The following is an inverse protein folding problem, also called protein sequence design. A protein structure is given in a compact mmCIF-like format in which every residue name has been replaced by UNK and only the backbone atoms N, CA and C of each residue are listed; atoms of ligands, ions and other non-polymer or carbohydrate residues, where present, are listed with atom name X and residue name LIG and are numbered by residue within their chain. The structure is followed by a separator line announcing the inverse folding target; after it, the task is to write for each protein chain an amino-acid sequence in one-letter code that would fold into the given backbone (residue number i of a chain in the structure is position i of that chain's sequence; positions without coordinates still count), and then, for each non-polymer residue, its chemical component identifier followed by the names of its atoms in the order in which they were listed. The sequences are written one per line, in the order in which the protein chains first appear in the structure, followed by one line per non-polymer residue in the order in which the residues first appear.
data_IF_794232870956
#
_entry.id   IF_794232870956
#
_cell.length_a   1.000
_cell.length_b   1.000
_cell.length_c   1.000
_cell.angle_alpha   90.00
_cell.angle_beta   90.00
_cell.angle_gamma   90.00
#
_symmetry.space_group_name_H-M   'P 1'
#
loop_
_entity.id
_entity.type
_entity.pdbx_description
1 polymer ?
#
# COMPACT_ATOMS: atom_id res chain seq x y z
N UNK A 1 -19.59 25.21 2.91
CA UNK A 1 -19.10 24.20 4.13
C UNK A 1 -17.94 23.08 3.60
N UNK A 2 -17.11 23.70 4.39
CA UNK A 2 -16.18 23.54 5.70
C UNK A 2 -15.67 22.10 6.38
N UNK A 3 -14.60 22.18 6.13
CA UNK A 3 -13.79 21.07 6.72
C UNK A 3 -12.83 20.62 5.88
N UNK A 4 -11.34 21.34 5.90
CA UNK A 4 -10.12 20.84 5.64
C UNK A 4 -10.28 19.87 7.03
N UNK A 5 -9.74 18.55 6.92
CA UNK A 5 -9.17 17.37 7.74
C UNK A 5 -8.20 16.31 6.93
N UNK A 6 -6.95 17.33 6.92
CA UNK A 6 -6.05 16.24 8.00
C UNK A 6 -5.66 15.18 6.65
N UNK A 7 -4.60 15.64 5.74
CA UNK A 7 -3.46 14.11 4.88
C UNK A 7 -2.93 13.98 6.00
N UNK A 8 -3.18 12.94 6.47
CA UNK A 8 -2.22 12.49 7.63
C UNK A 8 -1.17 11.37 6.50
N UNK A 9 -0.55 11.90 5.90
CA UNK A 9 0.53 11.32 4.64
C UNK A 9 1.62 10.55 5.51
N UNK A 10 1.26 9.90 6.73
CA UNK A 10 1.99 9.12 7.31
C UNK A 10 3.43 8.04 6.23
N UNK A 11 4.23 7.92 6.39
CA UNK A 11 5.28 7.81 5.66
C UNK A 11 5.56 8.30 3.74
N UNK A 12 5.41 9.47 3.20
CA UNK A 12 6.22 9.93 2.25
C UNK A 12 5.45 8.73 0.71
N UNK A 13 4.10 8.03 1.42
CA UNK A 13 3.75 7.58 -0.17
C UNK A 13 2.83 8.51 -0.18
N UNK A 14 2.46 9.00 -1.93
CA UNK A 14 1.64 9.40 -2.11
C UNK A 14 0.41 8.49 -2.69
N UNK A 15 -0.68 9.62 -2.98
CA UNK A 15 -2.00 8.45 -3.38
C UNK A 15 -2.01 7.97 -4.51
N UNK A 16 -1.16 8.51 -5.51
CA UNK A 16 -0.50 7.96 -6.56
C UNK A 16 -0.09 6.55 -6.83
N UNK A 17 0.64 6.22 -5.52
CA UNK A 17 1.51 5.20 -5.02
C UNK A 17 -0.06 4.10 -4.99
N UNK A 18 -0.54 4.52 -3.98
CA UNK A 18 -2.20 4.01 -3.91
C UNK A 18 -2.16 3.60 -4.36
N UNK A 19 -3.20 3.77 -5.52
CA UNK A 19 -3.33 3.62 -6.56
C UNK A 19 -3.04 2.73 -8.04
N UNK A 20 -1.83 2.87 -7.80
CA UNK A 20 -0.76 2.13 -8.69
C UNK A 20 -0.38 0.77 -8.13
N UNK A 21 0.03 0.58 -6.50
CA UNK A 21 -0.25 -0.87 -5.99
C UNK A 21 -1.38 -1.50 -5.68
N UNK A 22 -2.78 -0.74 -5.88
CA UNK A 22 -4.04 -1.42 -6.00
C UNK A 22 -4.34 -2.34 -7.17
N UNK A 23 -3.99 -1.56 -8.53
CA UNK A 23 -4.59 -1.38 -9.80
C UNK A 23 -3.40 -3.05 -10.46
N UNK A 24 -2.42 -2.57 -9.70
CA UNK A 24 -0.87 -3.47 -10.19
C UNK A 24 -0.27 -4.35 -9.47
N UNK A 25 -1.30 -4.92 -8.49
CA UNK A 25 -0.77 -5.78 -6.96
C UNK A 25 -0.49 -6.97 -8.33
N UNK A 26 1.02 -8.03 -7.86
CA UNK A 26 1.29 -9.11 -7.89
C UNK A 26 0.81 -9.95 -7.22
N UNK A 27 0.20 -9.66 -5.73
CA UNK A 27 -0.27 -10.19 -4.92
C UNK A 27 -0.64 -9.28 -3.86
N UNK A 28 -2.16 -9.76 -3.24
CA UNK A 28 -2.93 -9.51 -2.43
C UNK A 28 -3.15 -10.41 -1.05
N UNK A 29 -2.63 -9.78 -0.23
CA UNK A 29 -3.08 -10.52 1.07
C UNK A 29 -3.57 -9.79 2.50
N UNK A 30 -4.65 -10.39 2.51
CA UNK A 30 -6.00 -9.63 3.36
C UNK A 30 -5.76 -10.00 4.94
N UNK A 31 -5.22 -9.25 5.54
CA UNK A 31 -5.06 -9.91 6.81
C UNK A 31 -6.19 -9.11 7.80
N UNK A 32 -7.16 -8.65 7.40
CA UNK A 32 -8.36 -8.09 7.91
C UNK A 32 -8.40 -6.41 7.87
N UNK A 33 -8.01 -5.82 8.91
CA UNK A 33 -7.80 -4.44 8.77
C UNK A 33 -6.89 -3.69 7.95
N UNK A 34 -6.18 -4.37 7.52
CA UNK A 34 -4.93 -4.37 6.27
C UNK A 34 -4.95 -5.15 5.03
N UNK A 35 -4.51 -4.69 4.57
CA UNK A 35 -4.26 -5.63 3.04
C UNK A 35 -2.30 -5.27 2.51
N UNK A 36 -2.16 -6.33 2.17
CA UNK A 36 -0.42 -6.44 1.78
C UNK A 36 -1.02 -6.78 0.57
N UNK A 37 -0.16 -5.48 -0.12
CA UNK A 37 -0.07 -5.48 -2.24
C UNK A 37 1.51 -5.48 -2.07
N UNK A 38 1.89 -6.68 -2.39
CA UNK A 38 2.75 -7.01 -3.36
C UNK A 38 3.43 -6.58 -4.82
N UNK A 39 3.98 -5.85 -5.14
CA UNK A 39 3.75 -5.39 -6.56
C UNK A 39 5.39 -5.43 -6.94
N UNK A 40 6.04 -5.42 -8.18
CA UNK A 40 7.17 -4.76 -8.17
C UNK A 40 7.31 -3.10 -8.83
N UNK A 41 8.40 -2.44 -8.63
CA UNK A 41 8.88 -1.54 -9.17
C UNK A 41 9.05 -1.34 -10.43
N UNK A 42 9.51 0.15 -11.01
CA UNK A 42 9.51 0.70 -12.23
C UNK A 42 10.71 -0.05 -12.29
N UNK A 43 11.57 -1.18 -12.08
CA UNK A 43 13.30 -1.47 -11.68
C UNK A 43 12.90 -2.54 -11.66
N UNK A 44 11.67 -3.91 -11.54
CA UNK A 44 11.43 -4.80 -11.20
C UNK A 44 11.98 -5.28 -9.65
N UNK A 45 11.92 -4.60 -9.11
CA UNK A 45 11.98 -4.71 -7.26
C UNK A 45 10.64 -4.63 -6.79
N UNK A 46 10.81 -6.23 -6.08
CA UNK A 46 9.52 -6.58 -5.01
C UNK A 46 9.29 -5.05 -4.05
N UNK A 47 8.66 -4.88 -3.83
CA UNK A 47 7.86 -4.21 -3.18
C UNK A 47 6.71 -4.25 -2.09
N UNK A 48 6.26 -4.12 -0.90
CA UNK A 48 6.04 -4.22 0.01
C UNK A 48 4.94 -2.81 0.22
N UNK A 49 3.62 -3.17 -0.05
CA UNK A 49 2.96 -2.07 -0.03
C UNK A 49 1.52 -2.46 1.10
N UNK A 50 1.41 -1.97 2.59
CA UNK A 50 0.61 -1.82 3.49
C UNK A 50 -0.60 -0.69 2.97
N UNK A 51 -1.82 -1.29 2.47
CA UNK A 51 -3.15 -0.58 2.97
C UNK A 51 -3.75 -0.63 3.92
N UNK A 52 -4.49 0.36 4.47
CA UNK A 52 -5.92 0.15 5.28
C UNK A 52 -6.86 0.62 4.36
N UNK A 53 -8.23 0.13 4.85
CA UNK A 53 -9.36 0.80 4.59
C UNK A 53 -9.42 2.73 6.11
N UNK A 54 -9.63 3.54 5.55
CA UNK A 54 -10.13 4.60 6.13
C UNK A 54 -11.35 5.33 5.91
N UNK A 55 -12.47 4.33 6.45
CA UNK A 55 -13.82 5.66 6.13
C UNK A 55 -13.69 4.76 4.72
N UNK A 56 -13.50 3.72 4.18
CA UNK A 56 -13.97 3.38 2.79
C UNK A 56 -12.88 4.09 1.92
N UNK A 57 -12.05 5.11 2.15
CA UNK A 57 -10.81 5.07 1.00
C UNK A 57 -9.49 4.43 1.73
N UNK A 58 -8.91 3.84 0.37
CA UNK A 58 -7.64 2.88 0.45
C UNK A 58 -6.55 3.56 0.89
N UNK A 59 -5.83 3.77 2.31
CA UNK A 59 -4.84 4.67 2.43
C UNK A 59 -3.43 3.56 2.90
N UNK A 60 -2.16 3.57 1.80
CA UNK A 60 -1.10 2.97 2.36
C UNK A 60 -0.85 3.91 3.46
N UNK A 61 -0.33 3.15 3.96
CA UNK A 61 0.67 2.97 5.28
C UNK A 61 2.11 3.26 5.26
N UNK A 62 2.79 2.43 4.47
CA UNK A 62 3.99 2.58 3.64
C UNK A 62 4.14 1.76 2.79
N UNK A 63 5.24 1.84 1.43
CA UNK A 63 5.75 0.95 0.59
C UNK A 63 7.35 1.12 1.14
N UNK A 64 7.33 -0.38 0.83
CA UNK A 64 9.00 -0.62 1.41
C UNK A 64 9.41 -1.44 0.26
N UNK A 65 10.76 -1.83 0.25
CA UNK A 65 11.70 -3.17 -0.19
C UNK A 65 10.54 -4.39 0.56
N UNK A 66 10.26 -5.30 -0.01
CA UNK A 66 9.57 -6.43 0.01
C UNK A 66 10.97 -7.14 0.98
N UNK A 67 10.18 -7.21 2.13
CA UNK A 67 11.40 -7.92 2.95
C UNK A 67 11.39 -9.74 2.80
N UNK A 68 12.18 -10.20 3.27
CA UNK A 68 12.46 -11.72 3.06
C UNK A 68 11.55 -12.83 3.50
N UNK A 69 10.80 -12.20 4.44
CA UNK A 69 10.02 -12.91 5.23
C UNK A 69 8.32 -12.70 5.07
N UNK A 70 8.43 -12.19 3.34
CA UNK A 70 7.18 -12.34 2.73
C UNK A 70 7.57 -12.74 1.47
N UNK A 71 8.63 -13.23 1.34
CA UNK A 71 8.91 -14.16 0.00
C UNK A 71 8.22 -15.34 -0.11
N UNK A 72 7.74 -16.15 1.36
CA UNK A 72 7.03 -17.08 1.27
C UNK A 72 5.58 -16.70 0.92
N UNK A 73 5.23 -15.99 0.66
CA UNK A 73 3.66 -15.59 -0.09
C UNK A 73 3.81 -15.09 -1.10
N UNK A 74 4.68 -14.94 -1.69
CA UNK A 74 4.54 -15.05 -3.28
C UNK A 74 4.07 -16.04 -4.03
#
# INVERSE_FOLDING_TARGET
MGGDRGRRRKHGVTDLDIKHAVRKAIRVISRGERDLYIRADQTGRLLEVVVFDDDGQPVAIHAVALRPQFYEQL
#
